data_IF_050650245064
#
_entry.id   IF_050650245064
#
_cell.length_a   1.000
_cell.length_b   1.000
_cell.length_c   1.000
_cell.angle_alpha   90.00
_cell.angle_beta   90.00
_cell.angle_gamma   90.00
#
_symmetry.space_group_name_H-M   'P 1'
#
loop_
_entity.id
_entity.type
_entity.pdbx_description
1 polymer ?
#
# COMPACT_ATOMS: atom_id res chain seq x y z
N UNK A 1 -3.22 4.17 -8.38
CA UNK A 1 -2.95 3.44 -7.62
C UNK A 1 -4.04 1.85 -8.00
N UNK A 2 -3.63 1.00 -8.31
CA UNK A 2 -4.66 -0.27 -9.31
C UNK A 2 -5.87 -0.60 -7.61
N UNK A 3 -6.66 -0.19 -8.70
CA UNK A 3 -7.97 -0.46 -7.78
C UNK A 3 -8.48 -2.08 -8.27
N UNK A 4 -8.31 -2.38 -6.95
CA UNK A 4 -8.63 -4.23 -6.69
C UNK A 4 -9.76 -3.56 -6.13
N UNK A 5 -11.02 -2.92 -6.86
CA UNK A 5 -12.07 -2.99 -5.99
C UNK A 5 -13.19 -3.83 -6.23
N UNK A 6 -12.50 -4.51 -7.02
CA UNK A 6 -13.36 -5.96 -6.72
C UNK A 6 -12.77 -7.09 -5.99
N UNK A 7 -12.76 -7.07 -4.80
CA UNK A 7 -12.34 -8.03 -3.95
C UNK A 7 -13.73 -8.06 -3.05
N UNK A 8 -14.32 -9.11 -3.35
CA UNK A 8 -15.52 -9.24 -3.30
C UNK A 8 -15.38 -10.05 -1.46
N UNK A 9 -16.36 -9.73 -0.64
CA UNK A 9 -16.12 -10.27 0.91
C UNK A 9 -14.78 -10.04 1.48
N UNK A 10 -14.47 -8.78 0.84
CA UNK A 10 -13.48 -8.38 2.31
C UNK A 10 -14.36 -7.30 3.01
N UNK A 11 -13.62 -6.81 3.96
CA UNK A 11 -13.64 -5.51 4.51
C UNK A 11 -15.09 -4.97 4.63
N UNK A 12 -15.45 -6.11 5.86
CA UNK A 12 -16.27 -6.19 6.46
C UNK A 12 -16.11 -5.39 7.55
N UNK A 13 -14.77 -4.56 7.98
CA UNK A 13 -14.27 -3.88 9.24
C UNK A 13 -13.13 -2.81 8.34
N UNK A 14 -13.43 -1.39 9.35
CA UNK A 14 -12.47 -0.67 9.20
C UNK A 14 -11.36 -0.51 10.50
N UNK A 15 -10.27 0.05 10.31
CA UNK A 15 -9.13 -0.13 11.00
C UNK A 15 -9.07 1.50 11.67
N UNK A 16 -8.58 1.70 12.15
CA UNK A 16 -8.15 3.27 12.86
C UNK A 16 -7.31 3.95 12.29
N UNK A 17 -6.64 4.93 12.13
CA UNK A 17 -5.79 5.61 11.19
C UNK A 17 -4.76 5.42 12.51
N UNK A 18 -3.20 5.35 11.86
CA UNK A 18 -2.37 5.28 12.62
C UNK A 18 -1.00 6.38 12.03
N UNK A 19 -1.72 6.88 11.20
CA UNK A 19 -0.91 8.10 10.13
C UNK A 19 0.54 8.91 10.92
N UNK A 20 -0.09 8.98 12.61
CA UNK A 20 0.96 9.84 13.17
C UNK A 20 2.19 8.64 14.08
N UNK A 21 2.45 8.22 13.59
CA UNK A 21 3.43 7.06 13.76
C UNK A 21 5.08 7.14 13.56
N UNK A 22 5.01 8.88 13.01
CA UNK A 22 6.54 9.24 12.42
C UNK A 22 6.83 8.41 11.42
N UNK A 23 6.22 8.07 10.83
CA UNK A 23 6.48 7.78 9.66
C UNK A 23 6.30 8.98 8.35
N UNK A 24 6.58 8.47 7.27
CA UNK A 24 6.85 9.44 5.94
C UNK A 24 6.70 8.35 4.87
N UNK A 25 5.71 8.93 3.86
CA UNK A 25 6.02 8.60 2.46
C UNK A 25 7.42 8.79 1.70
N UNK A 26 7.81 7.85 1.97
CA UNK A 26 9.42 7.85 1.04
C UNK A 26 9.45 6.40 -0.19
N UNK A 27 10.26 6.96 -0.94
CA UNK A 27 10.38 5.94 -1.74
C UNK A 27 10.24 4.44 -1.42
N UNK A 28 9.75 3.51 -1.71
CA UNK A 28 9.45 1.93 -1.52
C UNK A 28 8.63 1.98 -0.31
N UNK A 29 8.35 2.39 0.18
CA UNK A 29 7.25 2.46 1.26
C UNK A 29 5.90 1.98 1.04
N UNK A 30 5.04 1.31 1.80
CA UNK A 30 4.05 0.94 1.89
C UNK A 30 3.32 1.21 2.99
N UNK A 31 1.48 1.82 2.47
CA UNK A 31 1.10 2.23 3.19
C UNK A 31 -0.61 2.16 2.55
N UNK A 32 -1.16 2.68 3.61
CA UNK A 32 -2.71 2.30 3.47
C UNK A 32 -3.53 2.82 3.04
N UNK A 33 -4.21 2.15 2.06
CA UNK A 33 -5.32 3.02 1.03
C UNK A 33 -6.84 3.23 2.16
N UNK A 34 -7.29 4.50 1.68
CA UNK A 34 -8.67 4.70 2.87
C UNK A 34 -9.40 5.59 2.16
N UNK A 35 -10.31 6.28 2.36
CA UNK A 35 -11.40 7.02 2.10
C UNK A 35 -10.84 8.45 2.35
N UNK A 36 -11.75 9.24 2.06
CA UNK A 36 -11.25 10.61 2.52
C UNK A 36 -12.04 10.90 4.07
N UNK A 37 -12.91 10.22 4.33
CA UNK A 37 -13.01 9.93 5.95
C UNK A 37 -12.02 9.24 6.53
N UNK A 38 -12.02 9.65 8.47
CA UNK A 38 -10.95 8.97 8.77
C UNK A 38 -10.88 8.06 9.66
N UNK A 39 -10.42 6.68 9.46
CA UNK A 39 -10.63 5.58 10.35
C UNK A 39 -11.33 4.81 9.08
N UNK A 40 -11.15 4.91 7.10
CA UNK A 40 -11.88 3.64 6.64
C UNK A 40 -10.53 3.22 5.93
N UNK A 41 -9.67 2.70 6.64
CA UNK A 41 -8.76 1.67 6.07
C UNK A 41 -8.99 0.60 6.62
N UNK A 42 -8.90 -0.36 5.17
CA UNK A 42 -8.84 -1.79 5.28
C UNK A 42 -8.42 -2.70 4.61
N UNK A 43 -8.58 -3.74 3.97
CA UNK A 43 -7.19 -4.49 3.27
C UNK A 43 -6.45 -4.01 2.31
N UNK A 44 -7.03 -2.66 2.05
CA UNK A 44 -6.03 -2.49 0.79
C UNK A 44 -5.22 -1.65 0.63
N UNK A 45 -3.92 -1.52 0.24
CA UNK A 45 -2.97 -1.18 0.57
C UNK A 45 -1.70 -0.09 -0.46
N UNK A 46 -0.80 0.35 -0.61
CA UNK A 46 -0.69 0.59 -2.04
C UNK A 46 1.22 1.05 -1.93
N UNK A 47 1.93 1.09 -2.52
CA UNK A 47 3.34 0.47 -3.04
C UNK A 47 3.97 1.89 -3.26
N UNK A 48 4.92 2.72 -3.03
CA UNK A 48 5.60 4.07 -3.22
C UNK A 48 6.64 3.73 -4.69
N UNK A 49 6.80 4.14 -5.99
CA UNK A 49 8.05 3.37 -6.45
C UNK A 49 9.21 4.24 -5.55
N UNK A 50 10.13 3.95 -6.92
CA UNK A 50 11.64 4.69 -6.51
C UNK A 50 11.77 5.71 -6.18
N UNK A 51 10.87 6.89 -7.59
CA UNK A 51 11.07 7.70 -7.09
C UNK A 51 9.96 9.19 -7.47
N UNK A 52 9.54 8.85 -6.02
CA UNK A 52 8.28 9.51 -5.54
C UNK A 52 7.91 9.55 -4.01
N UNK A 53 8.15 10.85 -3.38
CA UNK A 53 8.09 11.08 -2.17
C UNK A 53 6.39 11.93 -1.90
N UNK A 54 5.28 11.11 -2.10
CA UNK A 54 4.00 11.69 -2.08
C UNK A 54 3.55 12.31 -0.64
N UNK A 55 4.69 13.33 0.13
CA UNK A 55 4.17 13.98 1.46
C UNK A 55 2.84 14.64 1.41
N UNK A 56 2.21 14.83 0.42
CA UNK A 56 0.77 15.25 0.43
C UNK A 56 0.11 13.99 1.54
N UNK A 57 0.28 13.03 1.23
CA UNK A 57 -0.25 11.95 1.95
C UNK A 57 0.12 11.36 3.87
N UNK A 58 1.29 12.66 4.28
CA UNK A 58 1.74 12.02 4.98
C UNK A 58 0.98 12.70 6.25
N UNK A 59 0.94 12.29 7.46
CA UNK A 59 -0.13 12.29 7.94
C UNK A 59 -1.57 12.08 8.31
N UNK A 60 -1.82 11.57 6.80
CA UNK A 60 -3.38 10.89 6.14
C UNK A 60 -3.05 9.20 6.36
N UNK A 61 -2.35 9.04 5.31
CA UNK A 61 -2.45 7.51 5.10
C UNK A 61 -1.30 7.21 6.24
N UNK A 62 -1.67 5.95 6.68
CA UNK A 62 -0.88 5.42 7.55
C UNK A 62 0.23 4.68 6.85
N UNK A 63 1.73 4.15 6.49
CA UNK A 63 2.59 4.15 6.34
C UNK A 63 3.06 3.33 7.18
N UNK A 64 3.35 1.65 7.36
CA UNK A 64 3.97 0.39 8.13
C UNK A 64 4.29 -0.53 7.17
N UNK A 65 5.03 -0.01 6.59
CA UNK A 65 6.19 -1.08 5.59
C UNK A 65 7.27 -0.38 4.62
N UNK A 66 8.30 -0.97 4.51
CA UNK A 66 9.27 -0.48 3.45
C UNK A 66 9.69 -1.78 3.18
N UNK A 67 10.02 -1.96 1.53
CA UNK A 67 10.21 -2.65 0.73
C UNK A 67 11.53 -2.82 0.34
N UNK A 68 12.20 -3.84 1.09
CA UNK A 68 13.85 -4.30 0.67
C UNK A 68 13.85 -4.77 -0.28
N UNK A 69 13.22 -5.45 -1.09
CA UNK A 69 13.61 -6.00 -2.67
C UNK A 69 12.55 -6.37 -3.04
N UNK A 70 12.84 -5.97 -4.65
CA UNK A 70 11.90 -5.82 -5.82
C UNK A 70 11.09 -4.56 -5.88
N UNK A 71 11.55 -3.59 -5.49
CA UNK A 71 11.42 -1.91 -5.58
C UNK A 71 11.08 -1.32 -7.13
N UNK A 72 12.12 -2.25 -7.45
CA UNK A 72 12.34 -2.08 -9.44
C UNK A 72 10.68 -2.28 -9.73
N UNK A 73 10.51 -3.54 -9.46
CA UNK A 73 9.03 -3.79 -10.19
C UNK A 73 7.67 -2.98 -9.97
N UNK A 74 8.07 -1.92 -8.68
CA UNK A 74 7.00 -1.36 -8.07
C UNK A 74 7.00 -0.08 -9.75
N UNK A 75 8.04 0.09 -9.68
CA UNK A 75 8.41 1.65 -10.72
C UNK A 75 8.03 1.34 -12.13
N UNK A 76 8.58 -0.19 -12.79
CA UNK A 76 7.50 -0.88 -13.87
C UNK A 76 6.06 -0.51 -13.75
N UNK A 77 5.34 -1.13 -12.90
CA UNK A 77 4.20 -0.86 -12.35
C UNK A 77 3.22 0.35 -12.87
N UNK A 78 4.35 1.32 -11.94
CA UNK A 78 3.62 3.02 -12.34
C UNK A 78 4.00 3.31 -13.64
N UNK A 79 4.76 2.67 -14.80
CA UNK A 79 5.14 3.06 -16.27
C UNK A 79 3.87 2.10 -16.85
N UNK A 80 2.75 1.71 -16.57
CA UNK A 80 1.98 0.48 -17.67
C UNK A 80 0.99 1.23 -17.93
N UNK A 81 0.88 1.31 -19.31
CA UNK A 81 -0.52 2.02 -19.71
C UNK A 81 -1.45 1.65 -19.12
N UNK A 82 -2.67 3.06 -19.09
CA UNK A 82 -3.34 2.63 -18.48
C UNK A 82 -4.99 3.05 -19.18
N UNK A 83 -6.06 2.40 -18.81
CA UNK A 83 -7.69 3.26 -19.98
C UNK A 83 -8.15 4.15 -18.51
N UNK A 84 -8.95 3.91 -18.60
CA UNK A 84 -10.50 4.84 -17.73
C UNK A 84 -9.98 4.25 -16.35
N UNK A 85 -9.95 5.22 -15.48
CA UNK A 85 -9.98 5.25 -13.96
C UNK A 85 -8.29 4.98 -13.72
N UNK A 86 -7.70 5.20 -14.33
CA UNK A 86 -6.08 4.76 -14.35
C UNK A 86 -6.14 2.95 -14.59
N UNK A 87 -7.00 2.18 -14.71
CA UNK A 87 -6.67 0.51 -14.76
C UNK A 87 -5.80 0.30 -15.82
N UNK A 88 -4.89 -0.72 -15.19
CA UNK A 88 -4.09 -0.92 -16.34
C UNK A 88 -4.60 -1.74 -17.43
N UNK A 89 -4.11 -1.33 -19.05
CA UNK A 89 -4.99 -2.14 -20.13
C UNK A 89 -4.56 -3.28 -19.82
N UNK A 90 -3.40 -4.22 -19.05
CA UNK A 90 -3.02 -5.48 -19.33
C UNK A 90 -2.91 -5.38 -17.37
N UNK A 91 -3.69 -7.11 -17.25
CA UNK A 91 -3.77 -6.95 -15.81
C UNK A 91 -2.50 -6.83 -15.08
N UNK A 92 -2.27 -6.68 -13.91
CA UNK A 92 -0.88 -6.23 -13.14
C UNK A 92 -1.47 -7.66 -11.78
N UNK A 93 -0.77 -8.92 -11.53
CA UNK A 93 -0.97 -9.67 -10.53
C UNK A 93 0.50 -9.63 -9.68
N UNK A 94 0.05 -9.26 -8.06
CA UNK A 94 0.96 -9.63 -7.22
C UNK A 94 0.95 -11.49 -6.98
N UNK A 95 2.24 -12.03 -7.54
CA UNK A 95 2.22 -13.23 -7.08
C UNK A 95 2.58 -13.70 -5.62
N UNK A 96 3.47 -13.15 -5.50
CA UNK A 96 3.89 -12.72 -4.02
C UNK A 96 4.33 -12.11 -3.14
N UNK A 97 4.55 -12.08 -1.91
CA UNK A 97 4.80 -10.93 -1.29
C UNK A 97 5.60 -11.61 0.30
N UNK A 98 6.92 -11.14 0.79
CA UNK A 98 7.30 -12.44 1.95
C UNK A 98 7.77 -11.00 2.85
N UNK A 99 7.72 -11.35 4.05
CA UNK A 99 8.35 -10.15 5.29
C UNK A 99 9.25 -10.85 5.61
N UNK A 100 10.30 -10.25 6.38
CA UNK A 100 11.78 -10.47 7.04
C UNK A 100 11.78 -11.34 7.90
N UNK A 101 11.78 -12.43 8.14
CA UNK A 101 11.38 -13.61 9.37
C UNK A 101 10.92 -13.78 10.11
N UNK A 102 12.29 -12.54 10.88
CA UNK A 102 11.99 -12.92 12.66
C UNK A 102 10.75 -11.23 12.93
N UNK A 103 10.71 -10.47 12.05
CA UNK A 103 9.81 -9.30 12.29
C UNK A 103 9.21 -9.65 11.90
N UNK A 104 8.76 -10.24 11.18
CA UNK A 104 6.74 -11.34 10.92
C UNK A 104 6.27 -11.30 12.23
N UNK A 105 7.30 -12.67 12.85
CA UNK A 105 6.92 -13.33 14.13
C UNK A 105 6.43 -12.63 14.89
N UNK A 106 7.42 -11.42 15.56
CA UNK A 106 6.94 -10.55 16.27
C UNK A 106 5.70 -9.44 16.46
N UNK A 107 5.65 -9.11 14.71
CA UNK A 107 4.66 -8.55 14.67
C UNK A 107 3.29 -9.13 14.40
N UNK A 108 3.35 -9.89 13.84
CA UNK A 108 1.99 -10.74 13.81
C UNK A 108 1.34 -10.62 14.82
N UNK A 109 2.11 -11.19 16.32
CA UNK A 109 1.84 -11.48 17.91
C UNK A 109 0.90 -10.40 17.94
N UNK A 110 0.68 -9.70 17.72
CA UNK A 110 -0.13 -8.51 18.07
C UNK A 110 -1.82 -8.08 17.50
N UNK A 111 -1.52 -8.89 16.54
CA UNK A 111 -2.84 -8.98 16.03
C UNK A 111 -3.89 -10.12 15.97
#
# INVERSE_FOLDING_TARGET
MANSGDCPNETQYTMPDEANNGLTHQPCTISMAKTTPPNTGGSQFFLIPQDSTPSHLDGVHTVFGQITSGCEFVDQISEVQTGQNDVPLNPVTLLSMTTNGEESKAWWNFW
#
